data_IF_923450359792
#
_entry.id   IF_923450359792
#
_cell.length_a   1.000
_cell.length_b   1.000
_cell.length_c   1.000
_cell.angle_alpha   90.00
_cell.angle_beta   90.00
_cell.angle_gamma   90.00
#
_symmetry.space_group_name_H-M   'P 1'
#
loop_
_entity.id
_entity.type
_entity.pdbx_description
1 polymer ?
#
# COMPACT_ATOMS: atom_id res chain seq x y z
N UNK A 1 27.78 16.09 -5.07
CA UNK A 1 28.21 14.98 -4.05
C UNK A 1 28.34 15.19 -2.85
N UNK A 2 28.51 15.76 -1.75
CA UNK A 2 28.18 15.57 -0.31
C UNK A 2 26.60 15.29 -0.08
N UNK A 3 25.99 15.84 -1.01
CA UNK A 3 24.47 15.77 -0.31
C UNK A 3 23.88 14.05 -0.91
N UNK A 4 24.84 13.29 -2.27
CA UNK A 4 24.47 12.08 -2.09
C UNK A 4 25.03 11.16 -1.63
N UNK A 5 26.64 11.56 -0.36
CA UNK A 5 26.69 10.88 -0.12
C UNK A 5 26.11 10.71 1.28
N UNK A 6 25.10 11.60 1.77
CA UNK A 6 25.33 12.61 2.71
C UNK A 6 23.39 11.06 2.75
N UNK A 7 22.74 11.29 1.47
CA UNK A 7 21.78 10.87 1.87
C UNK A 7 21.97 9.11 1.58
N UNK A 8 23.02 8.63 0.73
CA UNK A 8 23.31 7.08 0.79
C UNK A 8 23.14 7.14 1.91
N UNK A 9 24.26 7.62 2.88
CA UNK A 9 24.44 6.63 4.38
C UNK A 9 22.96 6.77 5.46
N UNK A 10 22.10 7.71 4.87
CA UNK A 10 21.01 7.81 5.14
C UNK A 10 20.33 6.52 4.72
N UNK A 11 20.04 6.36 3.35
CA UNK A 11 19.33 5.16 2.92
C UNK A 11 20.40 3.73 3.48
N UNK A 12 21.45 3.48 3.61
CA UNK A 12 21.55 2.51 4.31
C UNK A 12 21.40 2.40 5.86
N UNK A 13 21.36 3.40 6.71
CA UNK A 13 20.88 3.37 7.83
C UNK A 13 18.96 3.05 7.90
N UNK A 14 19.11 3.48 6.74
CA UNK A 14 17.06 3.14 6.68
C UNK A 14 17.05 1.88 6.50
N UNK A 15 17.84 1.39 5.18
CA UNK A 15 17.85 -0.38 4.78
C UNK A 15 18.25 -0.88 6.32
N UNK A 16 19.19 -1.03 7.13
CA UNK A 16 19.38 -1.30 8.18
C UNK A 16 18.35 -1.16 9.40
N UNK A 17 17.60 -0.26 9.17
CA UNK A 17 16.53 -0.10 10.68
C UNK A 17 17.56 -0.18 11.88
N UNK A 18 16.52 -0.08 13.01
CA UNK A 18 17.17 -0.85 14.07
C UNK A 18 17.37 -2.36 14.12
N UNK A 19 18.49 -2.98 13.48
CA UNK A 19 18.51 -4.51 13.42
C UNK A 19 19.79 -4.52 12.74
N UNK A 20 20.80 -5.86 12.78
CA UNK A 20 22.03 -5.44 12.31
C UNK A 20 22.79 -6.29 10.70
N UNK A 21 21.17 -6.38 10.05
CA UNK A 21 21.16 -6.82 8.81
C UNK A 21 22.43 -6.52 8.34
N UNK A 22 22.82 -5.56 8.03
CA UNK A 22 23.90 -4.95 7.38
C UNK A 22 25.20 -5.62 8.06
N UNK A 23 25.24 -5.45 8.82
CA UNK A 23 26.50 -6.15 10.11
C UNK A 23 26.62 -7.40 9.73
N UNK A 24 25.21 -8.58 10.17
CA UNK A 24 25.31 -10.27 9.95
C UNK A 24 25.80 -10.07 8.09
N UNK A 25 25.18 -9.00 7.13
CA UNK A 25 25.17 -9.53 5.88
C UNK A 25 27.22 -9.14 5.41
N UNK A 26 27.87 -8.26 6.03
CA UNK A 26 28.98 -8.42 5.97
C UNK A 26 30.06 -9.43 6.88
N UNK A 27 29.61 -9.70 7.90
CA UNK A 27 30.49 -10.76 8.27
C UNK A 27 29.72 -12.06 7.47
N UNK A 28 29.06 -11.90 7.16
CA UNK A 28 28.66 -13.36 5.95
C UNK A 28 29.69 -13.53 4.91
N UNK A 29 29.77 -12.27 4.29
CA UNK A 29 30.89 -11.71 3.16
C UNK A 29 31.45 -12.20 3.47
N UNK A 30 32.62 -11.50 4.45
CA UNK A 30 33.93 -11.92 4.63
C UNK A 30 33.98 -13.61 5.24
N UNK A 31 33.47 -13.97 5.76
CA UNK A 31 33.42 -15.06 6.09
C UNK A 31 33.31 -16.11 4.64
N UNK A 32 32.82 -15.64 3.33
CA UNK A 32 32.55 -16.83 2.46
C UNK A 32 34.18 -16.48 1.54
N UNK A 33 34.61 -15.11 1.72
CA UNK A 33 36.06 -14.52 1.52
C UNK A 33 36.76 -15.40 2.05
N UNK A 34 36.60 -16.31 2.90
CA UNK A 34 38.21 -16.30 3.30
C UNK A 34 37.75 -17.94 3.28
N UNK A 35 36.77 -18.54 3.87
CA UNK A 35 36.13 -20.07 3.38
C UNK A 35 35.66 -21.12 2.04
N UNK A 36 35.26 -19.82 1.29
CA UNK A 36 34.92 -20.61 0.05
C UNK A 36 36.11 -20.72 -1.12
N UNK A 37 35.96 -22.03 -1.61
CA UNK A 37 36.90 -22.74 -2.33
C UNK A 37 36.10 -22.84 -3.68
N UNK A 38 34.93 -23.24 -4.28
CA UNK A 38 34.30 -23.17 -5.18
C UNK A 38 34.08 -22.64 -5.69
N UNK A 39 35.16 -22.17 -7.28
CA UNK A 39 35.07 -20.92 -8.14
C UNK A 39 33.72 -20.60 -8.67
N UNK A 40 33.29 -21.34 -8.44
CA UNK A 40 31.16 -21.21 -9.29
C UNK A 40 30.73 -20.57 -8.31
N UNK A 41 30.19 -20.77 -6.94
CA UNK A 41 29.85 -20.24 -5.91
C UNK A 41 30.61 -19.10 -5.22
N UNK A 42 31.94 -19.05 -5.65
CA UNK A 42 32.79 -17.62 -4.99
C UNK A 42 32.43 -16.89 -6.06
N UNK A 43 32.09 -16.95 -7.21
CA UNK A 43 32.18 -16.02 -8.48
C UNK A 43 30.56 -15.33 -8.17
N UNK A 44 29.52 -15.75 -7.57
CA UNK A 44 27.72 -15.94 -7.88
C UNK A 44 27.89 -14.97 -6.26
N UNK A 45 28.26 -15.66 -4.99
CA UNK A 45 28.10 -15.13 -3.64
C UNK A 45 28.73 -14.32 -3.46
N UNK A 46 30.33 -14.17 -3.97
CA UNK A 46 31.27 -13.69 -3.50
C UNK A 46 31.33 -12.30 -4.52
N UNK A 47 31.78 -12.96 -5.26
CA UNK A 47 32.25 -11.39 -6.35
C UNK A 47 30.91 -10.72 -7.03
N UNK A 48 30.05 -11.41 -7.40
CA UNK A 48 29.01 -10.60 -8.02
C UNK A 48 28.35 -9.70 -7.11
N UNK A 49 28.02 -10.49 -5.61
CA UNK A 49 27.42 -9.74 -4.69
C UNK A 49 28.39 -8.44 -4.17
N UNK A 50 29.73 -8.67 -4.35
CA UNK A 50 30.50 -7.71 -3.49
C UNK A 50 30.31 -6.46 -4.44
N UNK A 51 30.36 -7.01 -6.00
CA UNK A 51 30.12 -5.86 -7.11
C UNK A 51 29.09 -5.00 -7.20
N UNK A 52 28.17 -6.02 -7.14
CA UNK A 52 26.87 -5.07 -7.00
C UNK A 52 26.99 -4.19 -5.61
N UNK A 53 26.88 -4.77 -4.48
CA UNK A 53 27.58 -3.74 -3.12
C UNK A 53 28.27 -2.22 -3.84
N UNK A 54 29.29 -2.62 -4.43
CA UNK A 54 30.37 -1.95 -4.55
C UNK A 54 29.81 -0.65 -5.21
N UNK A 55 29.24 -0.80 -5.87
CA UNK A 55 28.23 -0.10 -6.81
C UNK A 55 27.34 0.28 -6.61
N UNK A 56 25.99 -0.25 -5.64
CA UNK A 56 25.32 0.57 -5.32
C UNK A 56 25.74 1.46 -4.11
N UNK A 57 26.89 1.38 -3.32
CA UNK A 57 27.33 2.15 -2.24
C UNK A 57 28.12 3.27 -3.08
N UNK A 58 28.35 3.24 -4.62
CA UNK A 58 29.53 3.79 -5.28
C UNK A 58 28.28 5.49 -5.04
N UNK A 59 29.18 6.56 -4.43
CA UNK A 59 28.54 7.94 -4.35
C UNK A 59 28.28 8.57 -5.52
N UNK A 60 28.66 8.17 -7.16
CA UNK A 60 28.70 8.61 -8.30
C UNK A 60 27.38 8.02 -8.74
N UNK A 61 27.09 6.40 -8.58
CA UNK A 61 25.83 5.63 -8.71
C UNK A 61 24.55 6.40 -8.46
N UNK A 62 24.58 6.26 -6.91
CA UNK A 62 23.77 6.74 -6.12
C UNK A 62 23.40 8.53 -6.44
N UNK A 63 24.25 9.53 -7.30
CA UNK A 63 24.24 10.90 -7.70
C UNK A 63 23.25 10.60 -9.08
N UNK A 64 23.64 9.71 -9.66
CA UNK A 64 22.98 9.50 -10.85
C UNK A 64 21.28 9.20 -10.82
N UNK A 65 21.79 8.13 -9.68
CA UNK A 65 20.08 7.50 -9.41
C UNK A 65 19.43 8.20 -8.56
N UNK A 66 19.56 8.93 -8.06
CA UNK A 66 18.78 9.90 -7.59
C UNK A 66 18.47 11.35 -8.11
N UNK A 67 18.82 11.34 -9.60
CA UNK A 67 18.32 12.80 -10.11
C UNK A 67 17.31 11.81 -11.21
N UNK A 68 17.25 10.19 -11.56
CA UNK A 68 16.45 9.32 -11.53
C UNK A 68 14.88 9.83 -10.55
N UNK A 69 15.49 9.19 -10.18
CA UNK A 69 14.32 9.22 -8.90
C UNK A 69 14.88 9.10 -7.58
N UNK A 70 14.56 10.00 -6.81
CA UNK A 70 15.43 10.10 -4.91
C UNK A 70 14.34 9.35 -3.97
N UNK A 71 13.18 9.22 -4.72
CA UNK A 71 12.69 8.41 -3.60
C UNK A 71 12.23 6.94 -4.18
N UNK A 72 13.16 6.39 -5.11
CA UNK A 72 12.85 4.94 -5.22
C UNK A 72 14.51 4.65 -5.16
N UNK A 73 15.81 5.22 -5.33
CA UNK A 73 16.97 5.07 -4.91
C UNK A 73 16.86 3.64 -3.91
N UNK A 74 16.98 3.70 -2.60
CA UNK A 74 17.08 2.93 -1.63
C UNK A 74 16.54 1.02 -1.91
N UNK A 75 15.30 1.42 -3.04
CA UNK A 75 15.46 -0.44 -4.24
C UNK A 75 15.97 -0.61 -4.43
N UNK A 76 17.13 -0.17 -4.45
CA UNK A 76 18.21 -0.71 -5.47
C UNK A 76 19.29 -1.97 -4.74
N UNK A 77 19.10 -1.39 -3.05
CA UNK A 77 19.48 -2.41 -2.15
C UNK A 77 19.01 -3.29 -1.93
N UNK A 78 17.47 -3.36 -2.58
CA UNK A 78 16.55 -4.90 -2.75
C UNK A 78 17.49 -5.94 -3.99
N UNK A 79 18.40 -5.26 -4.71
CA UNK A 79 18.56 -6.12 -5.32
C UNK A 79 19.87 -6.56 -5.43
N UNK A 80 20.41 -6.75 -4.01
CA UNK A 80 21.27 -7.10 -3.48
C UNK A 80 20.87 -8.55 -3.05
N UNK A 81 21.84 -9.88 -3.50
CA UNK A 81 21.39 -10.97 -2.28
C UNK A 81 22.09 -11.30 -0.93
N UNK A 82 21.39 -10.59 -0.13
CA UNK A 82 21.89 -10.57 1.13
C UNK A 82 21.34 -12.18 1.83
N UNK A 83 19.80 -12.30 1.91
CA UNK A 83 19.40 -13.04 2.28
C UNK A 83 19.76 -14.83 1.87
N UNK A 84 20.39 -14.82 0.82
CA UNK A 84 20.82 -16.35 -0.14
C UNK A 84 22.61 -16.28 0.46
N UNK A 85 23.21 -15.04 0.50
CA UNK A 85 24.05 -15.10 1.12
C UNK A 85 24.62 -15.70 2.32
N UNK A 86 23.56 -14.99 3.64
CA UNK A 86 23.23 -15.52 4.82
C UNK A 86 23.49 -16.46 5.28
N UNK A 87 21.89 -17.03 4.40
CA UNK A 87 21.89 -18.31 4.69
C UNK A 87 22.50 -19.49 4.21
N UNK A 88 23.46 -19.33 3.19
CA UNK A 88 24.56 -19.87 2.58
C UNK A 88 25.68 -19.97 3.67
N UNK A 89 26.19 -19.07 3.90
CA UNK A 89 26.63 -19.18 5.32
C UNK A 89 26.60 -19.27 6.22
N UNK A 90 25.42 -19.35 6.77
CA UNK A 90 25.11 -19.73 8.03
C UNK A 90 25.09 -21.58 7.79
N UNK A 91 24.90 -22.26 6.84
CA UNK A 91 24.50 -23.49 6.36
C UNK A 91 26.06 -23.98 6.11
N UNK A 92 27.32 -23.09 5.61
CA UNK A 92 28.46 -23.45 5.63
C UNK A 92 28.75 -23.70 6.74
N UNK A 93 29.18 -22.32 7.56
CA UNK A 93 29.43 -22.65 9.15
C UNK A 93 29.22 -23.75 10.38
N UNK A 94 27.61 -24.34 10.00
CA UNK A 94 26.66 -25.36 10.62
C UNK A 94 28.03 -26.92 10.17
N UNK A 95 28.01 -26.48 8.58
CA UNK A 95 28.54 -28.14 8.27
C UNK A 95 30.09 -28.17 8.83
N UNK A 96 31.09 -26.61 8.96
CA UNK A 96 31.98 -26.87 9.19
C UNK A 96 32.43 -28.45 11.05
N UNK A 97 31.28 -27.95 11.41
CA UNK A 97 31.64 -28.58 12.77
C UNK A 97 31.28 -29.96 12.28
N UNK A 98 32.04 -31.26 12.92
CA UNK A 98 32.19 -32.48 12.85
C UNK A 98 31.42 -33.40 13.80
N UNK A 99 31.19 -32.82 14.71
CA UNK A 99 30.43 -33.10 15.83
C UNK A 99 29.07 -33.05 15.86
N UNK A 100 28.27 -33.62 16.26
CA UNK A 100 26.70 -33.69 15.94
C UNK A 100 25.99 -32.61 16.64
N UNK A 101 26.47 -32.69 18.48
CA UNK A 101 25.66 -31.68 18.97
C UNK A 101 26.47 -30.24 19.03
N UNK A 102 27.66 -30.35 18.41
CA UNK A 102 28.18 -28.39 18.00
C UNK A 102 27.23 -28.53 16.79
N UNK A 103 27.25 -29.27 15.69
CA UNK A 103 26.34 -28.82 14.85
C UNK A 103 25.09 -28.22 15.02
N UNK A 104 24.52 -28.97 16.10
CA UNK A 104 22.96 -28.56 16.26
C UNK A 104 22.87 -27.28 16.99
N UNK A 105 24.17 -26.81 18.06
CA UNK A 105 24.02 -25.76 18.98
C UNK A 105 24.40 -24.34 17.93
N UNK A 106 25.32 -24.73 17.37
CA UNK A 106 25.74 -23.66 16.30
C UNK A 106 24.84 -23.65 15.20
N UNK A 107 23.65 -24.17 14.96
CA UNK A 107 22.45 -24.43 14.01
C UNK A 107 21.32 -23.40 14.96
N UNK A 108 21.68 -23.79 16.26
CA UNK A 108 20.47 -23.30 17.32
C UNK A 108 20.42 -21.55 17.33
N UNK A 109 21.82 -21.63 17.32
CA UNK A 109 22.64 -19.91 17.80
C UNK A 109 22.93 -18.91 16.49
N UNK A 110 22.86 -19.75 15.15
CA UNK A 110 22.05 -19.10 13.92
C UNK A 110 21.10 -19.13 14.14
N UNK A 111 20.04 -19.45 13.99
CA UNK A 111 18.42 -19.37 14.24
C UNK A 111 17.97 -18.27 15.23
N UNK A 112 18.94 -18.35 16.49
CA UNK A 112 18.55 -16.77 17.44
C UNK A 112 19.18 -15.92 16.87
N UNK A 113 19.95 -15.82 15.85
CA UNK A 113 20.59 -14.59 15.73
C UNK A 113 19.81 -13.93 14.49
N UNK A 114 19.46 -14.94 13.65
CA UNK A 114 18.49 -14.38 12.69
C UNK A 114 16.91 -13.96 13.45
N UNK A 115 16.43 -14.62 14.43
CA UNK A 115 15.79 -13.88 14.75
C UNK A 115 14.94 -12.97 15.20
N UNK A 116 16.37 -12.84 16.43
CA UNK A 116 16.97 -11.80 17.11
C UNK A 116 16.89 -10.07 16.37
N UNK A 117 17.23 -10.41 14.95
CA UNK A 117 16.86 -9.33 13.77
C UNK A 117 15.56 -8.89 13.24
N UNK A 118 14.78 -9.67 13.45
CA UNK A 118 13.26 -10.21 13.00
C UNK A 118 12.40 -9.55 14.15
N UNK A 119 11.45 -8.37 13.81
CA UNK A 119 10.11 -8.29 14.48
C UNK A 119 9.34 -9.40 14.28
N UNK A 120 8.60 -9.96 14.81
CA UNK A 120 6.96 -10.83 14.87
C UNK A 120 5.99 -9.66 13.81
N UNK A 121 6.00 -10.04 12.33
CA UNK A 121 5.05 -9.86 11.48
C UNK A 121 3.73 -9.27 12.27
N UNK A 122 3.31 -10.39 12.05
CA UNK A 122 1.71 -10.51 12.96
C UNK A 122 1.62 -9.55 14.14
N UNK A 123 2.46 -8.89 15.03
CA UNK A 123 2.34 -7.72 16.04
C UNK A 123 2.09 -6.70 16.13
N UNK A 124 2.06 -6.38 14.50
CA UNK A 124 1.81 -5.23 13.62
C UNK A 124 0.21 -4.81 14.00
N UNK A 125 0.32 -3.49 14.49
CA UNK A 125 -1.51 -2.89 14.72
C UNK A 125 -2.44 -3.06 13.46
N UNK A 126 -1.50 -3.45 11.71
CA UNK A 126 -2.57 -3.47 10.83
C UNK A 126 -2.58 -4.85 10.10
N UNK A 127 -1.91 -5.93 11.31
CA UNK A 127 -2.63 -7.08 11.00
C UNK A 127 -3.85 -7.25 12.05
N UNK A 128 -5.02 -7.81 11.45
CA UNK A 128 -6.08 -8.30 11.99
C UNK A 128 -6.62 -9.65 11.71
N UNK A 129 -7.57 -10.54 12.55
CA UNK A 129 -8.02 -12.03 12.15
C UNK A 129 -9.00 -11.73 10.53
N UNK A 130 -8.86 -12.50 9.56
CA UNK A 130 -9.87 -12.25 8.46
C UNK A 130 -11.12 -12.40 9.41
N UNK A 131 -11.92 -11.71 8.43
CA UNK A 131 -13.35 -11.88 9.09
C UNK A 131 -14.11 -12.26 7.83
N UNK A 132 -13.82 -12.15 6.63
CA UNK A 132 -14.50 -12.60 5.73
C UNK A 132 -13.73 -13.39 4.65
N UNK A 133 -14.07 -14.06 3.65
CA UNK A 133 -12.97 -14.37 2.58
C UNK A 133 -12.29 -13.65 1.81
N UNK A 134 -12.55 -12.65 1.73
CA UNK A 134 -12.32 -11.54 0.94
C UNK A 134 -10.76 -11.42 1.76
N UNK A 135 -10.78 -11.22 2.74
CA UNK A 135 -9.56 -10.65 3.92
C UNK A 135 -10.05 -9.38 4.47
N UNK A 136 -10.95 -8.39 3.97
CA UNK A 136 -11.38 -7.01 3.60
C UNK A 136 -12.35 -6.37 4.69
N UNK A 137 -11.97 -5.08 5.12
CA UNK A 137 -13.19 -4.68 6.49
C UNK A 137 -14.96 -4.94 5.69
N UNK A 138 -15.89 -5.80 6.48
CA UNK A 138 -16.98 -5.72 5.47
C UNK A 138 -17.58 -4.88 5.38
N UNK A 139 -17.41 -3.62 5.77
CA UNK A 139 -17.83 -2.52 5.56
C UNK A 139 -17.70 -1.96 4.00
N UNK A 140 -16.09 -2.45 3.79
CA UNK A 140 -16.20 -2.03 2.02
C UNK A 140 -16.98 -2.71 1.32
N UNK A 141 -17.06 -4.07 1.66
CA UNK A 141 -17.89 -4.89 0.71
C UNK A 141 -19.14 -4.70 0.45
N UNK A 142 -19.52 -3.92 1.84
CA UNK A 142 -21.40 -3.28 1.60
C UNK A 142 -21.00 -2.01 0.88
N UNK A 143 -20.68 -1.56 0.98
CA UNK A 143 -20.69 -0.24 0.54
C UNK A 143 -20.23 -0.57 -0.98
N UNK A 144 -19.58 -1.10 -0.94
CA UNK A 144 -19.03 -1.20 -2.59
C UNK A 144 -20.17 -1.97 -3.68
N UNK A 145 -20.97 -3.04 -2.91
CA UNK A 145 -22.02 -3.80 -3.27
C UNK A 145 -23.20 -2.54 -3.30
N UNK A 146 -23.38 -1.68 -2.29
CA UNK A 146 -23.95 -1.14 -2.37
C UNK A 146 -24.33 0.39 -3.69
N UNK A 147 -23.22 0.29 -4.17
CA UNK A 147 -22.01 1.32 -5.32
C UNK A 147 -22.39 0.44 -6.64
N UNK A 148 -22.60 -0.74 -6.30
CA UNK A 148 -22.67 -1.49 -8.35
C UNK A 148 -23.49 -1.03 -8.85
N UNK A 149 -23.07 -0.96 -10.15
CA UNK A 149 -24.55 -1.24 -10.70
C UNK A 149 -24.26 -2.10 -12.13
N UNK A 150 -25.03 -2.90 -13.03
CA UNK A 150 -24.87 -3.93 -13.55
C UNK A 150 -24.55 -2.98 -14.94
N UNK A 151 -25.52 -2.13 -15.40
CA UNK A 151 -25.64 -1.55 -17.01
C UNK A 151 -24.80 -0.73 -16.59
N UNK A 152 -23.76 0.44 -16.19
CA UNK A 152 -23.15 1.27 -15.71
C UNK A 152 -22.00 1.45 -14.66
N UNK A 153 -20.93 2.05 -14.85
CA UNK A 153 -19.50 2.09 -14.01
C UNK A 153 -19.82 3.54 -13.25
N UNK A 154 -20.37 3.67 -12.52
CA UNK A 154 -20.19 4.69 -11.67
C UNK A 154 -18.90 5.16 -10.91
N UNK A 155 -18.85 6.85 -11.31
CA UNK A 155 -17.59 7.10 -10.79
C UNK A 155 -18.22 8.01 -8.72
N UNK A 156 -17.75 7.52 -7.86
CA UNK A 156 -18.68 7.75 -6.67
C UNK A 156 -17.00 8.21 -5.98
N UNK A 157 -17.33 9.08 -4.83
CA UNK A 157 -16.37 10.02 -3.99
C UNK A 157 -17.45 9.15 -2.67
N UNK A 158 -15.52 8.44 -1.95
CA UNK A 158 -15.96 8.02 -1.26
C UNK A 158 -14.24 8.33 -0.09
N UNK A 159 -14.71 8.16 1.32
CA UNK A 159 -13.85 8.46 2.15
C UNK A 159 -12.50 7.96 2.38
N UNK A 160 -11.82 8.25 2.20
CA UNK A 160 -10.37 8.07 2.76
C UNK A 160 -10.02 6.85 3.15
N UNK A 161 -10.31 6.31 4.83
CA UNK A 161 -10.41 4.85 4.45
C UNK A 161 -10.94 3.99 3.74
N UNK A 162 -11.77 4.32 3.28
CA UNK A 162 -12.59 3.13 2.51
C UNK A 162 -11.55 2.87 0.94
N UNK A 163 -11.10 3.60 0.58
CA UNK A 163 -10.28 4.00 -0.80
C UNK A 163 -9.41 2.45 -1.44
N UNK A 164 -8.47 2.24 -0.54
CA UNK A 164 -7.51 1.06 -0.80
C UNK A 164 -8.34 -0.27 -0.90
N UNK A 165 -9.54 -0.13 -0.27
CA UNK A 165 -9.98 -1.64 -0.18
C UNK A 165 -11.08 -1.69 -1.24
N UNK A 166 -11.53 -0.70 -1.78
CA UNK A 166 -12.95 -0.36 -3.19
C UNK A 166 -12.23 -0.92 -4.18
N UNK A 167 -10.95 -0.08 -4.57
CA UNK A 167 -10.65 -0.69 -5.18
C UNK A 167 -10.18 -2.54 -5.50
N UNK A 168 -9.81 -2.90 -4.56
CA UNK A 168 -9.61 -3.98 -4.18
C UNK A 168 -10.07 -5.07 -4.21
N UNK A 169 -11.59 -4.46 -4.12
CA UNK A 169 -12.62 -5.53 -3.98
C UNK A 169 -13.85 -5.44 -5.39
N UNK A 170 -13.87 -4.50 -5.35
CA UNK A 170 -13.84 -3.98 -7.54
C UNK A 170 -13.88 -3.31 -8.48
N UNK A 171 -13.38 -3.46 -9.57
CA UNK A 171 -13.06 -2.76 -10.42
C UNK A 171 -14.05 -2.18 -11.31
N UNK A 172 -15.46 -1.81 -10.97
CA UNK A 172 -16.45 -1.40 -11.74
C UNK A 172 -17.38 -0.16 -10.78
N UNK A 173 -16.14 0.32 -9.78
CA UNK A 173 -16.78 1.61 -9.33
C UNK A 173 -15.41 2.54 -9.74
N UNK A 174 -15.57 3.72 -10.71
CA UNK A 174 -14.39 4.54 -10.28
C UNK A 174 -14.32 5.73 -9.27
N UNK A 175 -13.29 6.31 -9.14
CA UNK A 175 -13.32 7.21 -8.22
C UNK A 175 -12.51 8.35 -8.18
N UNK A 176 -12.66 9.67 -7.57
CA UNK A 176 -12.36 10.84 -8.43
C UNK A 176 -11.21 10.98 -8.28
N UNK A 177 -10.61 10.85 -6.45
CA UNK A 177 -9.37 10.72 -6.53
C UNK A 177 -8.66 9.34 -5.92
N UNK A 178 -7.41 9.22 -5.68
CA UNK A 178 -6.82 7.76 -5.49
C UNK A 178 -5.60 7.77 -4.56
N UNK A 179 -5.15 7.16 -4.14
CA UNK A 179 -3.90 6.53 -2.77
C UNK A 179 -2.96 7.34 -2.92
N UNK A 180 -2.61 8.56 -4.24
CA UNK A 180 -1.90 9.54 -4.73
C UNK A 180 -1.93 10.94 -3.98
N UNK A 181 -3.31 10.98 -3.46
CA UNK A 181 -4.12 12.21 -2.56
C UNK A 181 -3.85 11.99 -0.59
N UNK A 182 -3.49 10.73 -1.12
CA UNK A 182 -3.43 10.19 0.79
C UNK A 182 -1.54 9.78 0.78
N UNK A 183 -1.38 9.94 -0.03
CA UNK A 183 0.24 9.97 0.72
C UNK A 183 0.81 11.18 0.15
N UNK A 184 1.05 11.68 1.36
CA UNK A 184 1.48 12.80 2.18
C UNK A 184 3.09 13.64 1.04
N UNK A 185 3.66 12.92 0.47
CA UNK A 185 4.77 13.28 -0.33
C UNK A 185 4.49 13.52 -1.13
N UNK A 186 3.42 13.25 -2.25
CA UNK A 186 3.13 12.98 -3.51
C UNK A 186 2.29 14.56 -3.70
N UNK A 187 2.08 15.67 -3.15
CA UNK A 187 1.72 17.20 -3.07
C UNK A 187 0.44 17.35 -4.06
N UNK A 188 -0.29 16.16 -4.20
CA UNK A 188 -1.70 16.18 -4.82
C UNK A 188 -3.07 16.65 -3.89
N UNK A 189 -3.27 17.56 -4.46
CA UNK A 189 -4.94 18.08 -4.20
C UNK A 189 -5.84 18.13 -4.47
N UNK A 190 -7.03 17.74 -4.47
CA UNK A 190 -8.28 18.00 -4.73
C UNK A 190 -9.45 18.49 -3.62
N UNK A 191 -10.26 19.58 -4.46
CA UNK A 191 -11.24 20.25 -3.75
C UNK A 191 -12.13 19.10 -3.35
N UNK A 192 -12.93 17.88 -3.92
CA UNK A 192 -13.56 17.39 -3.64
C UNK A 192 -13.16 16.24 -2.32
N UNK A 193 -11.77 15.89 -2.21
CA UNK A 193 -10.93 15.03 -1.15
C UNK A 193 -11.00 15.93 0.11
N UNK A 194 -10.48 17.43 -0.17
CA UNK A 194 -10.31 18.42 0.99
C UNK A 194 -11.76 18.42 1.88
N UNK A 195 -13.19 18.63 1.22
CA UNK A 195 -14.27 18.86 1.74
C UNK A 195 -14.82 17.59 1.98
N UNK A 196 -14.40 16.12 1.59
CA UNK A 196 -14.52 14.66 1.99
C UNK A 196 -13.85 14.69 3.63
N UNK A 197 -13.16 15.47 3.68
CA UNK A 197 -11.61 14.79 5.32
C UNK A 197 -11.98 15.92 5.85
N UNK A 198 -12.96 16.88 5.49
CA UNK A 198 -13.13 18.22 6.78
C UNK A 198 -13.35 17.56 8.36
N UNK A 199 -13.36 18.27 9.08
CA UNK A 199 -13.96 18.09 10.39
C UNK A 199 -15.47 17.88 10.46
N UNK A 200 -16.26 18.55 9.28
CA UNK A 200 -17.94 18.91 9.72
C UNK A 200 -18.18 18.96 7.94
N UNK A 201 -18.59 18.59 7.56
CA UNK A 201 -19.27 18.20 5.70
C UNK A 201 -20.20 19.47 6.16
N UNK A 202 -19.73 20.20 4.60
CA UNK A 202 -20.75 21.05 3.72
C UNK A 202 -21.09 20.41 2.89
N UNK A 203 -22.58 20.15 2.93
CA UNK A 203 -23.18 19.65 2.11
C UNK A 203 -23.14 20.08 0.12
N UNK A 204 -23.60 21.41 0.64
CA UNK A 204 -23.11 22.47 -0.62
C UNK A 204 -22.25 22.67 -1.51
N UNK A 205 -20.72 22.30 -0.70
CA UNK A 205 -19.29 22.18 -1.25
C UNK A 205 -19.19 20.90 -1.97
N UNK A 206 -19.69 19.86 -1.28
CA UNK A 206 -19.74 18.65 -1.25
C UNK A 206 -20.22 18.30 -2.68
N UNK A 207 -21.26 18.68 -3.29
CA UNK A 207 -22.23 18.38 -4.13
C UNK A 207 -21.65 19.05 -5.32
N UNK A 208 -21.02 20.73 -4.89
CA UNK A 208 -20.71 21.60 -6.36
C UNK A 208 -19.28 20.31 -6.88
N UNK A 209 -17.96 20.25 -5.55
CA UNK A 209 -16.95 19.61 -6.21
C UNK A 209 -17.43 18.19 -6.88
N UNK A 210 -18.57 17.33 -6.26
CA UNK A 210 -18.86 15.63 -6.72
C UNK A 210 -19.30 16.14 -8.40
N UNK A 211 -19.91 16.98 -8.40
CA UNK A 211 -20.24 17.21 -10.12
C UNK A 211 -19.53 17.96 -10.78
N UNK A 212 -18.34 18.56 -10.61
CA UNK A 212 -17.14 18.67 -10.97
C UNK A 212 -16.27 17.59 -11.33
N UNK A 213 -16.21 17.04 -10.90
CA UNK A 213 -15.70 15.61 -11.01
C UNK A 213 -16.54 14.23 -10.87
N UNK A 214 -17.62 14.52 -11.63
CA UNK A 214 -18.74 14.00 -12.63
C UNK A 214 -18.96 12.64 -11.77
N UNK A 215 -19.39 12.88 -10.05
CA UNK A 215 -19.37 11.98 -9.42
C UNK A 215 -20.83 11.68 -9.18
N UNK A 216 -21.13 10.06 -9.38
CA UNK A 216 -23.00 9.82 -9.21
C UNK A 216 -23.42 9.64 -7.92
N UNK A 217 -22.58 8.98 -7.29
CA UNK A 217 -22.35 8.68 -5.50
C UNK A 217 -21.50 9.80 -5.27
N UNK A 218 -22.19 10.15 -4.02
CA UNK A 218 -21.51 10.55 -2.52
C UNK A 218 -21.74 9.48 -1.61
N UNK A 219 -20.43 8.77 -0.91
CA UNK A 219 -20.69 8.47 0.20
C UNK A 219 -19.98 9.15 1.70
N UNK A 220 -21.17 9.07 2.48
CA UNK A 220 -20.76 10.21 3.41
C UNK A 220 -21.17 9.66 4.97
N UNK A 221 -19.80 9.66 5.62
CA UNK A 221 -19.66 8.91 7.16
C UNK A 221 -20.84 9.04 7.95
N UNK A 222 -21.66 8.50 8.37
CA UNK A 222 -22.62 8.62 9.43
C UNK A 222 -22.42 9.51 10.78
N UNK A 223 -20.82 9.00 11.61
CA UNK A 223 -20.99 10.01 12.54
C UNK A 223 -19.92 11.51 12.08
N UNK A 224 -19.95 11.91 10.83
CA UNK A 224 -19.50 13.25 10.94
C UNK A 224 -20.45 14.37 10.45
N UNK A 225 -20.65 15.33 11.52
CA UNK A 225 -21.57 16.31 11.30
C UNK A 225 -21.85 16.94 10.05
N UNK A 226 -22.78 17.41 9.56
CA UNK A 226 -23.27 17.70 8.39
C UNK A 226 -24.08 19.16 8.34
N UNK A 227 -23.01 20.19 7.93
CA UNK A 227 -24.35 21.35 7.70
C UNK A 227 -24.61 21.40 6.45
N UNK A 228 -26.49 21.71 5.99
CA UNK A 228 -27.21 21.24 5.46
C UNK A 228 -27.57 19.90 5.13
N UNK A 229 -27.48 19.50 3.80
CA UNK A 229 -28.44 18.47 3.73
C UNK A 229 -28.22 18.28 2.30
N UNK A 230 -27.62 16.99 1.39
CA UNK A 230 -27.50 16.64 0.20
C UNK A 230 -29.07 16.77 -0.39
N UNK A 231 -29.98 15.87 0.18
CA UNK A 231 -31.34 16.54 -0.61
C UNK A 231 -31.64 17.78 -0.75
N UNK A 232 -31.06 18.76 -0.41
CA UNK A 232 -31.42 20.42 -0.55
C UNK A 232 -30.61 20.56 -1.62
N UNK A 233 -29.38 19.37 -1.83
CA UNK A 233 -28.83 19.80 -3.04
C UNK A 233 -29.17 19.05 -4.44
N UNK A 234 -30.35 18.62 -3.85
CA UNK A 234 -30.49 17.79 -5.02
C UNK A 234 -30.03 16.44 -5.47
N UNK A 235 -29.95 15.81 -4.25
CA UNK A 235 -29.23 14.55 -4.50
C UNK A 235 -30.55 13.62 -3.54
N UNK A 236 -30.46 12.14 -4.24
CA UNK A 236 -31.18 10.90 -3.83
C UNK A 236 -30.91 10.66 -2.09
N UNK A 237 -31.23 9.86 -1.59
CA UNK A 237 -30.75 9.06 -0.17
C UNK A 237 -31.25 7.58 -0.60
N UNK A 238 -29.94 6.93 -0.26
CA UNK A 238 -30.30 5.60 -1.04
C UNK A 238 -30.20 4.94 -0.02
N UNK A 239 -29.49 5.11 1.33
CA UNK A 239 -29.42 4.42 3.05
C UNK A 239 -28.30 4.95 3.23
N UNK A 240 -28.44 3.97 4.66
CA UNK A 240 -27.26 3.79 5.07
C UNK A 240 -26.80 2.36 5.40
N UNK A 241 -25.54 1.93 4.65
CA UNK A 241 -24.71 1.02 4.88
C UNK A 241 -23.15 1.35 5.76
N UNK A 242 -23.65 -0.02 6.58
CA UNK A 242 -22.08 -0.24 7.50
C UNK A 242 -21.66 1.08 8.06
N UNK A 243 -22.85 2.15 8.47
CA UNK A 243 -22.25 3.13 9.08
C UNK A 243 -22.06 4.58 8.06
N UNK A 244 -22.60 4.50 6.47
CA UNK A 244 -22.27 5.35 5.71
C UNK A 244 -23.61 5.68 5.02
N UNK A 245 -23.99 6.93 4.91
CA UNK A 245 -24.59 7.76 4.06
C UNK A 245 -24.55 7.49 2.58
N UNK A 246 -25.49 6.88 1.62
CA UNK A 246 -25.31 7.02 0.10
C UNK A 246 -26.29 7.96 -0.54
N UNK A 247 -25.53 8.80 -1.28
CA UNK A 247 -26.09 9.80 -1.97
C UNK A 247 -26.26 9.50 -3.66
N UNK A 248 -26.96 9.54 -4.39
CA UNK A 248 -27.26 9.49 -5.80
C UNK A 248 -27.15 11.09 -6.11
N UNK A 249 -26.79 11.58 -6.99
CA UNK A 249 -26.86 12.80 -7.87
C UNK A 249 -28.45 12.45 -8.48
N UNK A 250 -29.15 13.23 -8.12
CA UNK A 250 -30.55 13.55 -9.16
C UNK A 250 -30.43 13.56 -10.39
N UNK A 251 -29.45 14.83 -11.25
CA UNK A 251 -29.32 14.80 -12.27
C UNK A 251 -28.71 13.52 -13.24
N UNK A 252 -27.87 12.51 -12.74
CA UNK A 252 -27.18 11.71 -12.89
C UNK A 252 -28.42 10.43 -12.99
N UNK A 253 -29.34 10.19 -11.96
CA UNK A 253 -30.58 9.35 -11.99
C UNK A 253 -31.16 9.76 -13.35
N UNK A 254 -31.51 10.77 -13.73
CA UNK A 254 -32.50 11.25 -14.99
C UNK A 254 -31.57 10.81 -15.97
N UNK A 255 -30.27 11.16 -16.07
CA UNK A 255 -29.39 10.87 -17.22
C UNK A 255 -29.69 8.84 -17.42
N UNK A 256 -29.51 8.53 -16.14
CA UNK A 256 -29.18 7.29 -16.32
C UNK A 256 -30.66 6.45 -16.59
N UNK A 257 -31.74 6.78 -16.40
CA UNK A 257 -33.14 6.54 -16.49
C UNK A 257 -32.93 6.51 -17.81
N UNK A 258 -33.08 7.93 -18.21
CA UNK A 258 -33.62 7.97 -19.85
C UNK A 258 -32.55 7.33 -21.01
N UNK A 259 -31.24 6.46 -20.15
CA UNK A 259 -30.77 5.68 -21.45
C UNK A 259 -30.47 4.28 -20.77
N UNK A 260 -31.89 3.76 -20.05
CA UNK A 260 -31.83 2.61 -19.29
C UNK A 260 -30.87 1.79 -18.71
N UNK A 261 -29.63 2.77 -18.13
CA UNK A 261 -28.20 2.23 -17.54
C UNK A 261 -28.86 2.09 -15.92
N UNK A 262 -30.01 2.27 -14.86
CA UNK A 262 -30.59 2.16 -13.88
C UNK A 262 -30.79 0.43 -14.12
N UNK A 263 -30.12 -0.09 -12.77
CA UNK A 263 -30.91 -1.29 -12.54
C UNK A 263 -32.15 -1.02 -11.74
N UNK A 264 -33.11 -2.35 -12.14
CA UNK A 264 -34.06 -2.29 -11.09
C UNK A 264 -34.54 -1.93 -9.85
N UNK A 265 -33.91 -2.15 -9.21
CA UNK A 265 -33.53 -1.86 -7.58
C UNK A 265 -32.99 0.15 -7.58
N UNK A 266 -32.56 0.63 -8.14
CA UNK A 266 -32.09 1.72 -8.35
C UNK A 266 -33.18 3.06 -9.11
N UNK A 267 -33.84 2.23 -9.55
CA UNK A 267 -35.24 2.93 -9.88
C UNK A 267 -36.36 3.52 -9.06
N UNK A 268 -36.69 4.52 -9.00
CA UNK A 268 -37.38 5.61 -7.98
C UNK A 268 -38.43 4.65 -7.64
N UNK A 269 -39.87 4.12 -6.68
CA UNK A 269 -40.60 3.67 -6.83
C UNK A 269 -41.80 4.47 -7.46
N UNK A 270 -42.02 6.37 -7.72
CA UNK A 270 -42.61 6.44 -8.34
C UNK A 270 -42.88 6.70 -10.19
N UNK A 271 -40.86 6.18 -10.14
CA UNK A 271 -40.90 5.54 -11.99
C UNK A 271 -40.94 3.91 -12.34
N UNK A 272 -41.15 3.50 -11.63
CA UNK A 272 -41.41 2.20 -12.36
C UNK A 272 -41.99 2.28 -12.69
N UNK A 273 -43.45 3.10 -12.52
CA UNK A 273 -44.77 3.20 -13.63
C UNK A 273 -45.15 3.62 -14.98
N UNK A 274 -43.69 4.24 -15.27
CA UNK A 274 -43.70 5.41 -16.45
C UNK A 274 -43.22 4.46 -17.85
#
# INVERSE_FOLDING_TARGET
MKTAFTTLIEDIILYNNNCFLILLFLAALIFLWITERDKRIKTVLVYFVTAITVVFCCPLYAWIGMKVDAEIYYRVFWSIPIGILVCYSAVRVISHFKKFISRVLVCILTVLVICMNGKFYFTNTLHFKAVNAYHMPQVVIDVADALKMEKYKPIAAIPAELLPFIRQYSADIFTPYGRNIVETQWNFSNALYDAMEAQEYDAQEIAQCAREEHCTYVVLSSIKPMEGSMEEQNYIYKGLVSGYYIYMDYNYYEVLRDQDLLDEEDILPEDRAR
#
